data_IF_308966663215
#
_entry.id   IF_308966663215
#
_cell.length_a   1.000
_cell.length_b   1.000
_cell.length_c   1.000
_cell.angle_alpha   90.00
_cell.angle_beta   90.00
_cell.angle_gamma   90.00
#
_symmetry.space_group_name_H-M   'P 1'
#
loop_
_entity.id
_entity.type
_entity.pdbx_description
1 polymer ?
#
# COMPACT_ATOMS: atom_id res chain seq x y z
N UNK A 1 -1.71 16.08 -2.05
CA UNK A 1 -1.15 14.66 -2.31
C UNK A 1 0.76 14.95 -2.56
N UNK A 2 1.26 14.17 -1.16
CA UNK A 2 2.53 13.71 -1.60
C UNK A 2 3.02 12.68 -0.36
N UNK A 3 2.67 11.56 -1.16
CA UNK A 3 3.35 10.26 -0.74
C UNK A 3 4.85 10.23 -0.45
N UNK A 4 5.00 10.37 0.71
CA UNK A 4 6.75 9.98 0.99
C UNK A 4 6.91 8.61 0.59
N UNK A 5 7.72 8.56 -0.23
CA UNK A 5 8.16 6.93 -0.87
C UNK A 5 8.78 6.38 0.12
N UNK A 6 8.90 5.11 -0.13
CA UNK A 6 9.87 4.14 0.80
C UNK A 6 10.82 3.65 0.32
N UNK A 7 11.91 3.44 0.89
CA UNK A 7 12.71 2.73 0.32
C UNK A 7 13.01 1.23 -0.57
N UNK A 8 11.45 0.71 -0.19
CA UNK A 8 11.17 -0.79 -1.00
C UNK A 8 10.12 -0.29 -1.44
N UNK A 9 9.81 0.41 -2.33
CA UNK A 9 8.65 1.17 -3.14
C UNK A 9 9.12 -0.14 -4.41
N UNK A 10 7.94 -0.21 -5.12
CA UNK A 10 8.07 -1.37 -6.47
C UNK A 10 7.58 -0.21 -7.15
N UNK A 11 8.28 -0.80 -9.05
CA UNK A 11 7.59 0.37 -9.49
C UNK A 11 5.85 0.06 -9.67
N UNK A 12 5.19 1.08 -10.44
CA UNK A 12 3.74 0.75 -10.76
C UNK A 12 3.37 -0.48 -11.84
N UNK A 13 4.48 -0.58 -12.90
CA UNK A 13 4.40 -2.01 -13.66
C UNK A 13 4.14 -2.83 -13.01
N UNK A 14 5.26 -3.25 -12.07
CA UNK A 14 5.47 -4.63 -11.25
C UNK A 14 4.16 -4.62 -10.77
N UNK A 15 3.67 -3.52 -10.00
CA UNK A 15 2.43 -3.96 -9.04
C UNK A 15 0.90 -4.15 -10.03
N UNK A 16 1.30 -3.76 -11.50
CA UNK A 16 0.12 -3.85 -12.25
C UNK A 16 -0.21 -5.41 -11.86
N UNK A 17 0.01 -6.56 -12.02
CA UNK A 17 -0.36 -7.47 -12.21
C UNK A 17 -0.98 -8.30 -10.86
N UNK A 18 -0.48 -7.64 -10.08
CA UNK A 18 -1.35 -7.71 -8.22
C UNK A 18 -2.56 -6.78 -8.09
N UNK A 19 -2.36 -5.82 -8.49
CA UNK A 19 -3.82 -4.89 -8.53
C UNK A 19 -5.30 -5.82 -9.15
N UNK A 20 -5.39 -6.73 -9.96
CA UNK A 20 -6.51 -7.80 -10.39
C UNK A 20 -7.04 -8.68 -8.69
N UNK A 21 -5.75 -9.40 -8.27
CA UNK A 21 -5.83 -10.47 -7.62
C UNK A 21 -5.95 -9.26 -6.08
N UNK A 22 -5.95 -8.38 -5.58
CA UNK A 22 -6.48 -7.48 -4.69
C UNK A 22 -7.54 -6.92 -4.83
N UNK A 23 -8.55 -6.59 -5.90
CA UNK A 23 -9.79 -6.33 -6.37
C UNK A 23 -10.00 -7.48 -6.21
N UNK A 24 -10.06 -9.00 -6.95
CA UNK A 24 -10.97 -9.84 -6.92
C UNK A 24 -11.52 -10.48 -5.18
N UNK A 25 -10.55 -9.72 -4.32
CA UNK A 25 -11.01 -10.16 -3.16
C UNK A 25 -11.46 -9.64 -2.38
N UNK A 26 -11.87 -8.17 -2.87
CA UNK A 26 -12.65 -7.58 -2.42
C UNK A 26 -14.03 -7.75 -2.27
N UNK A 27 -14.88 -7.64 -1.18
CA UNK A 27 -16.53 -7.36 -1.47
C UNK A 27 -16.50 -6.35 -1.37
N UNK A 28 -17.43 -5.69 -2.47
CA UNK A 28 -18.17 -4.37 -2.70
C UNK A 28 -18.57 -3.47 -1.70
N UNK A 29 -18.53 -3.59 -0.22
CA UNK A 29 -19.32 -3.31 0.66
C UNK A 29 -19.71 -1.43 0.92
N UNK A 30 -18.20 -0.67 0.71
CA UNK A 30 -18.34 0.74 0.50
C UNK A 30 -17.06 1.38 -0.71
N UNK A 31 -17.26 1.96 -0.96
CA UNK A 31 -16.27 3.02 -1.77
C UNK A 31 -15.22 3.01 -1.33
N UNK A 32 -13.46 2.79 -1.69
CA UNK A 32 -12.65 2.96 -0.70
C UNK A 32 -12.37 4.23 -1.18
N UNK A 33 -11.26 5.31 -0.01
CA UNK A 33 -10.90 6.06 0.44
C UNK A 33 -9.18 6.45 -0.18
N UNK A 34 -9.00 5.42 -0.23
CA UNK A 34 -7.08 4.75 0.08
C UNK A 34 -6.97 4.07 -1.50
N UNK A 35 -5.78 4.37 -1.91
CA UNK A 35 -5.46 3.48 -2.91
C UNK A 35 -4.03 2.64 -2.75
N UNK A 36 -4.61 1.47 -3.38
CA UNK A 36 -4.46 0.38 -3.43
C UNK A 36 -2.65 -0.07 -3.18
N UNK A 37 -2.57 0.28 -4.07
CA UNK A 37 -0.97 0.67 -4.51
C UNK A 37 0.15 1.12 -3.08
N UNK A 38 -0.66 2.38 -2.65
CA UNK A 38 -0.06 2.73 -1.31
C UNK A 38 -0.15 1.44 -0.01
N UNK A 39 -1.31 1.34 0.08
CA UNK A 39 -1.28 0.33 1.39
C UNK A 39 -0.82 -0.74 0.83
N UNK A 40 -0.18 -1.86 -0.43
CA UNK A 40 0.66 -2.25 -0.21
C UNK A 40 2.36 -2.01 -0.07
N UNK A 41 2.50 -1.20 -0.65
CA UNK A 41 3.90 -0.56 -0.48
C UNK A 41 4.12 -0.30 1.21
N UNK A 42 2.96 0.64 2.08
CA UNK A 42 3.26 0.14 3.44
C UNK A 42 3.42 -1.10 3.83
N UNK A 43 2.57 -1.94 3.74
CA UNK A 43 3.03 -3.59 3.94
C UNK A 43 4.24 -3.84 3.61
N UNK A 44 4.28 -4.08 2.54
CA UNK A 44 6.10 -3.82 2.10
C UNK A 44 7.41 -3.40 2.64
N UNK A 45 6.88 -2.43 2.86
CA UNK A 45 8.05 -1.90 4.04
C UNK A 45 7.66 -2.13 5.29
N UNK A 46 7.11 -2.49 5.77
CA UNK A 46 6.47 -3.02 6.94
C UNK A 46 7.45 -4.34 7.36
N UNK A 47 7.12 -5.36 6.06
CA UNK A 47 7.74 -6.50 5.97
C UNK A 47 9.44 -6.66 6.06
N UNK A 48 9.82 -5.37 5.26
CA UNK A 48 11.22 -5.26 4.69
C UNK A 48 11.75 -5.03 6.25
N UNK A 49 11.57 -4.58 6.99
CA UNK A 49 12.09 -3.42 8.04
C UNK A 49 11.40 -3.97 9.16
N UNK A 50 10.65 -4.48 9.26
CA UNK A 50 10.36 -5.27 10.45
C UNK A 50 9.48 -4.41 11.64
N UNK A 51 9.55 -3.05 11.20
CA UNK A 51 8.92 -1.60 11.85
C UNK A 51 7.62 -1.74 12.76
N UNK A 52 7.39 -1.53 13.57
CA UNK A 52 5.74 -1.41 14.28
C UNK A 52 5.08 -0.41 13.51
N UNK A 53 3.82 -1.09 13.65
CA UNK A 53 2.66 0.07 12.28
C UNK A 53 3.15 1.05 12.75
N UNK A 54 2.89 1.60 14.05
CA UNK A 54 3.62 3.00 14.54
C UNK A 54 4.34 4.14 14.13
N UNK A 55 5.30 3.22 13.40
CA UNK A 55 6.46 3.79 13.04
C UNK A 55 6.84 3.95 11.42
N UNK A 56 5.12 3.66 10.84
CA UNK A 56 5.02 4.03 9.80
C UNK A 56 5.02 5.35 9.60
N UNK A 57 6.02 6.21 8.68
CA UNK A 57 5.61 7.58 8.41
C UNK A 57 4.27 8.04 8.24
N UNK A 58 3.89 8.98 9.14
CA UNK A 58 2.60 9.11 9.42
C UNK A 58 1.33 9.61 8.29
N UNK A 59 1.47 9.79 7.21
CA UNK A 59 0.93 9.79 5.82
C UNK A 59 0.27 8.43 5.36
N UNK A 60 0.02 7.79 6.08
CA UNK A 60 -0.25 6.35 6.08
C UNK A 60 -1.27 5.88 6.45
N UNK A 61 -3.04 5.21 6.65
CA UNK A 61 -3.23 5.60 5.22
C UNK A 61 -4.27 7.01 5.95
N UNK A 62 -4.50 8.02 4.91
CA UNK A 62 -6.17 8.77 5.09
C UNK A 62 -7.35 8.12 5.30
#
# INVERSE_FOLDING_TARGET
MNRKAYPSDISRTQFAPLLPLLESARKRTAPSKVDLYDVFCAILYLQRTGCSWRALPGDFPK
#
